data_IF_515637291664
#
_entry.id   IF_515637291664
#
_cell.length_a   1.000
_cell.length_b   1.000
_cell.length_c   1.000
_cell.angle_alpha   90.00
_cell.angle_beta   90.00
_cell.angle_gamma   90.00
#
_symmetry.space_group_name_H-M   'P 1'
#
loop_
_entity.id
_entity.type
_entity.pdbx_description
1 polymer ?
#
# COMPACT_ATOMS: atom_id res chain seq x y z
N UNK A 1 -49.20 84.74 24.01
CA UNK A 1 -49.98 86.28 23.49
C UNK A 1 -49.47 86.27 22.29
N UNK A 2 -50.30 85.91 21.35
CA UNK A 2 -51.20 86.65 19.94
C UNK A 2 -49.79 86.44 18.72
N UNK A 3 -50.77 86.23 17.47
CA UNK A 3 -50.42 86.52 16.15
C UNK A 3 -49.20 85.86 15.25
N UNK A 4 -49.57 85.34 14.02
CA UNK A 4 -50.25 85.12 13.09
C UNK A 4 -49.96 85.93 12.16
N UNK A 5 -49.59 85.09 10.70
CA UNK A 5 -49.22 85.55 9.28
C UNK A 5 -48.50 86.25 9.12
N UNK A 6 -47.59 86.00 8.13
CA UNK A 6 -48.51 86.07 6.48
C UNK A 6 -47.26 85.52 5.23
N UNK A 7 -47.90 84.15 4.43
CA UNK A 7 -47.89 84.53 2.78
C UNK A 7 -46.72 84.88 2.32
N UNK A 8 -46.48 84.17 1.59
CA UNK A 8 -46.56 83.90 0.42
C UNK A 8 -45.77 82.88 -1.05
N UNK A 9 -45.88 81.94 -1.75
CA UNK A 9 -45.46 80.83 -2.46
C UNK A 9 -44.72 81.11 -3.47
N UNK A 10 -43.66 79.73 -3.77
CA UNK A 10 -43.43 79.63 -5.24
C UNK A 10 -43.29 78.19 -5.40
N UNK A 11 -44.25 77.80 -6.09
CA UNK A 11 -44.30 76.03 -6.76
C UNK A 11 -43.02 75.49 -6.65
N UNK A 12 -42.66 74.88 -6.59
CA UNK A 12 -42.37 73.11 -7.49
C UNK A 12 -43.07 71.80 -6.67
N UNK A 13 -43.29 71.17 -6.90
CA UNK A 13 -44.57 69.40 -6.66
C UNK A 13 -43.74 69.27 -7.37
N UNK A 14 -43.48 67.43 -7.26
CA UNK A 14 -43.94 66.80 -6.38
C UNK A 14 -43.34 65.19 -5.86
N UNK A 15 -43.32 65.04 -4.63
CA UNK A 15 -44.11 63.96 -4.36
C UNK A 15 -42.95 62.27 -4.35
N UNK A 16 -42.55 61.85 -3.86
CA UNK A 16 -42.64 60.16 -3.00
C UNK A 16 -42.76 58.93 -4.06
N UNK A 17 -42.18 58.22 -4.15
CA UNK A 17 -42.08 56.88 -3.75
C UNK A 17 -41.38 55.67 -2.96
N UNK A 18 -41.30 56.20 -1.39
CA UNK A 18 -41.39 55.09 -0.49
C UNK A 18 -41.46 53.18 -1.07
N UNK A 19 -40.69 52.71 -0.72
CA UNK A 19 -40.92 51.09 -0.27
C UNK A 19 -40.96 50.30 -0.84
N UNK A 20 -40.05 49.94 -2.23
CA UNK A 20 -40.37 48.39 -2.79
C UNK A 20 -38.86 48.07 -2.91
N UNK A 21 -37.57 48.76 -2.62
CA UNK A 21 -36.50 48.59 -3.02
C UNK A 21 -35.73 47.06 -2.14
N UNK A 22 -36.22 47.39 -0.85
CA UNK A 22 -35.60 46.48 0.50
C UNK A 22 -36.05 44.83 0.24
N UNK A 23 -37.28 44.61 -0.95
CA UNK A 23 -37.45 42.82 -0.66
C UNK A 23 -36.64 42.35 -1.75
N UNK A 24 -36.11 43.07 -2.65
CA UNK A 24 -35.76 42.40 -3.51
C UNK A 24 -33.82 42.10 -3.66
N UNK A 25 -33.47 42.66 -2.66
CA UNK A 25 -32.05 42.54 -2.89
C UNK A 25 -31.24 41.55 -1.37
N UNK A 26 -32.36 41.31 -0.78
CA UNK A 26 -32.05 39.64 0.11
C UNK A 26 -32.32 38.33 -0.51
N UNK A 27 -33.61 38.49 -1.62
CA UNK A 27 -33.50 36.83 -2.33
C UNK A 27 -32.21 36.46 -3.57
N UNK A 28 -31.66 37.45 -4.11
CA UNK A 28 -30.65 36.98 -4.45
C UNK A 28 -29.10 36.77 -4.05
N UNK A 29 -29.07 37.29 -2.53
CA UNK A 29 -27.68 36.53 -2.21
C UNK A 29 -27.84 35.39 -1.22
N UNK A 30 -29.61 34.75 -1.07
CA UNK A 30 -29.08 33.12 -0.80
C UNK A 30 -29.52 32.50 -1.72
N UNK A 31 -29.12 32.76 -2.94
CA UNK A 31 -29.17 31.96 -3.66
C UNK A 31 -27.89 31.67 -4.53
N UNK A 32 -27.05 32.97 -4.53
CA UNK A 32 -25.82 33.01 -5.23
C UNK A 32 -24.99 31.91 -3.94
N UNK A 33 -25.79 32.72 -2.56
CA UNK A 33 -24.62 31.95 -1.26
C UNK A 33 -24.98 30.04 -1.67
N UNK A 34 -25.79 30.07 -1.57
CA UNK A 34 -26.07 28.31 -2.36
C UNK A 34 -25.38 28.01 -2.88
N UNK A 35 -25.01 28.40 -4.20
CA UNK A 35 -24.71 27.52 -5.36
C UNK A 35 -23.27 27.88 -5.17
N UNK A 36 -22.62 28.62 -4.51
CA UNK A 36 -20.95 28.83 -4.59
C UNK A 36 -20.45 27.81 -3.19
N UNK A 37 -21.73 27.35 -2.10
CA UNK A 37 -21.54 26.54 -0.99
C UNK A 37 -21.48 25.12 -2.14
N UNK A 38 -22.58 24.24 -2.75
CA UNK A 38 -22.67 23.40 -3.53
C UNK A 38 -21.56 22.92 -4.27
N UNK A 39 -20.90 24.34 -4.73
CA UNK A 39 -19.79 23.89 -5.86
C UNK A 39 -18.38 23.72 -5.26
N UNK A 40 -18.46 24.02 -3.84
CA UNK A 40 -17.16 24.17 -3.18
C UNK A 40 -17.04 22.69 -2.22
N UNK A 41 -18.61 21.90 -2.03
CA UNK A 41 -18.61 21.00 -1.77
C UNK A 41 -18.27 19.62 -2.36
N UNK A 42 -19.08 20.02 -3.97
CA UNK A 42 -18.61 19.05 -4.94
C UNK A 42 -16.86 18.93 -5.43
N UNK A 43 -16.03 20.19 -5.63
CA UNK A 43 -14.46 20.66 -5.53
C UNK A 43 -13.74 19.58 -4.56
N UNK A 44 -14.69 19.69 -3.53
CA UNK A 44 -13.95 18.69 -2.19
C UNK A 44 -14.19 17.43 -2.28
N UNK A 45 -15.06 17.06 -2.77
CA UNK A 45 -15.58 15.33 -2.88
C UNK A 45 -14.58 14.91 -4.06
N UNK A 46 -13.87 16.02 -5.14
CA UNK A 46 -13.09 15.21 -6.06
C UNK A 46 -11.71 15.82 -5.79
N UNK A 47 -11.28 15.91 -4.53
CA UNK A 47 -9.81 15.99 -4.40
C UNK A 47 -9.31 14.19 -3.25
N UNK A 48 -10.87 13.56 -2.79
CA UNK A 48 -10.39 12.53 -2.25
C UNK A 48 -11.15 11.68 -3.29
N UNK A 49 -11.27 11.46 -4.55
CA UNK A 49 -11.36 10.58 -5.36
C UNK A 49 -10.04 9.96 -5.55
N UNK A 50 -9.86 9.26 -4.40
CA UNK A 50 -8.57 8.13 -4.35
C UNK A 50 -9.30 7.66 -5.32
N UNK A 51 -9.36 6.44 -6.47
CA UNK A 51 -9.40 5.99 -7.52
C UNK A 51 -9.30 4.32 -6.40
N UNK A 52 -10.50 3.39 -6.13
CA UNK A 52 -10.40 2.23 -5.36
C UNK A 52 -9.61 1.42 -6.28
N UNK A 53 -8.36 1.56 -5.67
CA UNK A 53 -7.78 0.58 -6.36
C UNK A 53 -7.80 -1.07 -5.49
N UNK A 54 -9.25 -1.47 -6.28
CA UNK A 54 -9.41 -2.70 -5.33
C UNK A 54 -9.03 -4.12 -6.05
N UNK A 55 -7.99 -4.34 -5.22
CA UNK A 55 -7.32 -5.61 -5.77
C UNK A 55 -8.68 -6.93 -5.80
N UNK A 56 -8.45 -8.08 -6.47
CA UNK A 56 -9.34 -8.87 -6.02
C UNK A 56 -8.86 -10.34 -5.25
N UNK A 57 -9.95 -10.83 -4.17
CA UNK A 57 -9.48 -11.47 -2.99
C UNK A 57 -9.34 -12.85 -3.95
N UNK A 58 -8.77 -13.78 -3.39
CA UNK A 58 -8.43 -15.24 -3.51
C UNK A 58 -7.59 -15.73 -3.46
N UNK A 59 -6.91 -16.99 -3.51
CA UNK A 59 -5.63 -17.63 -3.70
C UNK A 59 -4.85 -17.02 -4.70
N UNK A 60 -3.99 -16.87 -4.92
CA UNK A 60 -2.71 -16.70 -6.11
C UNK A 60 -1.93 -17.75 -6.47
N UNK A 61 -1.74 -18.90 -7.21
CA UNK A 61 -0.91 -19.60 -7.35
C UNK A 61 -0.10 -19.15 -9.00
N UNK A 62 1.42 -19.41 -8.96
CA UNK A 62 2.45 -19.05 -9.43
C UNK A 62 1.79 -19.46 -11.22
N UNK A 63 2.39 -18.51 -11.99
CA UNK A 63 2.86 -18.69 -13.27
C UNK A 63 3.15 -17.97 -13.81
N UNK A 64 4.26 -18.75 -14.68
CA UNK A 64 5.37 -18.40 -15.93
C UNK A 64 4.74 -17.03 -16.49
N UNK A 65 5.50 -16.28 -16.23
CA UNK A 65 5.23 -15.00 -16.84
C UNK A 65 6.19 -13.77 -16.93
N UNK A 66 5.93 -12.82 -17.55
CA UNK A 66 6.71 -11.63 -17.72
C UNK A 66 6.40 -10.51 -17.00
N UNK A 67 6.23 -9.73 -16.17
CA UNK A 67 5.58 -8.82 -15.23
C UNK A 67 4.22 -9.00 -15.67
N UNK A 68 4.05 -10.19 -15.19
CA UNK A 68 2.03 -10.87 -15.27
C UNK A 68 1.54 -10.79 -16.57
N UNK A 69 2.58 -10.73 -17.79
CA UNK A 69 2.17 -11.00 -19.28
C UNK A 69 2.66 -12.34 -19.21
N UNK A 70 1.54 -13.12 -20.05
CA UNK A 70 1.11 -13.89 -20.50
C UNK A 70 2.68 -14.41 -21.83
N UNK A 71 3.22 -15.29 -21.38
CA UNK A 71 4.35 -15.79 -22.47
C UNK A 71 3.89 -16.51 -23.45
N UNK A 72 2.55 -16.77 -24.00
CA UNK A 72 1.98 -17.50 -25.44
C UNK A 72 2.15 -19.03 -25.07
N UNK A 73 2.11 -19.62 -23.95
CA UNK A 73 2.00 -20.60 -23.87
C UNK A 73 0.61 -21.32 -23.81
N UNK A 74 0.78 -22.47 -24.87
CA UNK A 74 -0.91 -23.12 -24.82
C UNK A 74 -1.02 -23.69 -23.18
N UNK A 75 -2.54 -23.94 -22.68
CA UNK A 75 -2.82 -24.78 -21.72
C UNK A 75 -2.67 -25.99 -21.23
N UNK A 76 -2.29 -26.76 -21.87
CA UNK A 76 -1.37 -28.18 -21.60
C UNK A 76 0.41 -27.39 -21.13
N UNK A 77 0.79 -26.84 -22.09
CA UNK A 77 2.21 -26.14 -21.87
C UNK A 77 2.07 -25.15 -20.62
N UNK A 78 0.97 -24.51 -19.76
CA UNK A 78 1.11 -23.79 -18.86
C UNK A 78 0.60 -24.37 -17.99
N UNK A 79 0.03 -25.92 -17.87
CA UNK A 79 -0.13 -26.95 -16.67
C UNK A 79 1.11 -27.66 -16.64
N UNK A 80 1.68 -27.99 -17.50
CA UNK A 80 3.07 -28.82 -17.59
C UNK A 80 3.97 -28.10 -16.94
N UNK A 81 4.25 -26.93 -17.17
CA UNK A 81 5.69 -25.98 -16.73
C UNK A 81 5.27 -24.96 -15.56
N UNK A 82 4.10 -24.86 -15.29
CA UNK A 82 3.94 -23.96 -14.19
C UNK A 82 3.74 -24.86 -13.08
N UNK A 83 4.44 -25.06 -12.28
CA UNK A 83 4.39 -25.80 -10.64
C UNK A 83 3.18 -25.24 -10.05
N UNK A 84 1.93 -26.29 -9.61
CA UNK A 84 0.93 -26.04 -8.84
C UNK A 84 1.80 -25.55 -7.23
N UNK A 85 2.13 -24.26 -7.16
CA UNK A 85 2.06 -23.66 -5.81
C UNK A 85 1.45 -22.58 -5.71
N UNK A 86 0.90 -22.27 -4.75
CA UNK A 86 0.25 -20.82 -4.16
C UNK A 86 1.02 -20.48 -3.78
N UNK A 87 1.27 -18.67 -4.19
CA UNK A 87 2.20 -18.00 -3.64
C UNK A 87 1.61 -17.19 -2.21
N UNK A 88 0.69 -16.65 -1.88
CA UNK A 88 -0.04 -16.04 -1.36
C UNK A 88 -2.05 -15.96 -1.64
N UNK A 89 -2.40 -15.69 -0.19
CA UNK A 89 -3.89 -15.38 -0.34
C UNK A 89 -4.36 -14.09 0.03
N UNK A 90 -5.37 -13.05 -0.62
CA UNK A 90 -5.17 -12.30 -0.42
C UNK A 90 -7.18 -12.12 0.81
N UNK A 91 -6.99 -12.07 1.31
CA UNK A 91 -8.66 -11.64 2.08
C UNK A 91 -9.25 -10.37 1.80
N UNK A 92 -10.37 -10.19 1.93
CA UNK A 92 -10.70 -8.86 2.39
C UNK A 92 -10.83 -8.63 3.96
N UNK A 93 -10.36 -8.08 4.38
CA UNK A 93 -10.13 -7.09 5.45
C UNK A 93 -11.25 -5.68 5.60
N UNK A 94 -12.66 -6.30 6.71
CA UNK A 94 -13.58 -4.83 6.09
C UNK A 94 -13.66 -4.21 5.07
N UNK A 95 -14.45 -3.18 5.00
CA UNK A 95 -14.82 -2.80 3.66
C UNK A 95 -14.16 -2.42 3.01
N UNK A 96 -12.94 -1.68 2.34
CA UNK A 96 -12.21 -1.49 1.52
C UNK A 96 -10.20 -1.87 2.10
N UNK A 97 -9.84 -2.94 2.96
CA UNK A 97 -9.04 -2.77 3.19
C UNK A 97 -8.66 -3.97 3.33
N UNK A 98 -7.35 -5.09 2.90
CA UNK A 98 -6.82 -6.13 2.69
C UNK A 98 -6.17 -7.02 3.77
N UNK A 99 -6.45 -8.28 3.51
CA UNK A 99 -4.77 -9.00 4.70
C UNK A 99 -4.54 -9.37 3.28
N UNK A 100 -2.99 -9.85 3.31
CA UNK A 100 -2.64 -10.76 2.78
C UNK A 100 -1.82 -11.61 3.68
N UNK A 101 -1.60 -13.27 2.94
CA UNK A 101 -1.41 -14.43 4.10
C UNK A 101 -0.38 -14.85 2.54
N UNK A 102 0.91 -15.25 3.15
CA UNK A 102 2.43 -15.75 2.47
C UNK A 102 2.02 -17.00 2.35
N UNK A 103 2.59 -17.71 1.51
CA UNK A 103 3.17 -19.22 1.78
C UNK A 103 4.48 -19.78 2.25
N UNK A 104 4.22 -19.54 3.69
CA UNK A 104 5.89 -19.67 4.20
C UNK A 104 5.50 -21.21 4.55
N UNK A 105 4.85 -21.75 4.73
CA UNK A 105 5.34 -23.03 4.41
C UNK A 105 6.27 -23.74 3.56
N UNK A 106 5.73 -23.01 2.11
CA UNK A 106 6.87 -23.28 0.87
C UNK A 106 8.32 -22.69 1.04
N UNK A 107 8.71 -22.07 2.11
CA UNK A 107 9.88 -21.50 2.68
C UNK A 107 10.56 -22.88 3.35
N UNK A 108 10.85 -23.57 2.17
CA UNK A 108 11.73 -24.71 2.39
C UNK A 108 12.75 -24.74 3.49
N UNK A 109 14.05 -23.46 2.79
CA UNK A 109 15.15 -23.18 3.71
C UNK A 109 14.63 -22.56 5.29
N UNK A 110 13.97 -22.43 5.84
CA UNK A 110 13.62 -21.74 7.07
C UNK A 110 13.15 -22.67 7.79
N UNK A 111 13.54 -22.18 9.30
CA UNK A 111 13.14 -23.08 10.20
C UNK A 111 11.53 -23.17 10.47
N UNK A 112 10.99 -24.17 11.15
CA UNK A 112 9.88 -24.01 11.55
C UNK A 112 8.75 -22.67 12.61
N UNK A 113 9.79 -22.61 13.41
CA UNK A 113 10.00 -21.71 14.24
C UNK A 113 9.98 -20.26 13.01
N UNK A 114 11.01 -20.31 12.10
CA UNK A 114 11.16 -18.72 11.46
C UNK A 114 9.77 -19.08 10.42
N UNK A 115 9.25 -20.01 9.55
CA UNK A 115 7.79 -20.26 9.48
C UNK A 115 6.64 -19.63 10.21
N UNK A 116 6.60 -20.12 11.61
CA UNK A 116 5.69 -19.54 12.05
C UNK A 116 5.33 -18.01 12.79
N UNK A 117 6.91 -17.49 12.55
CA UNK A 117 6.82 -16.56 13.08
C UNK A 117 6.75 -15.22 11.81
N UNK A 118 6.95 -15.52 10.60
CA UNK A 118 6.50 -15.11 9.68
C UNK A 118 4.81 -14.54 9.50
N UNK A 119 4.61 -15.88 9.82
CA UNK A 119 2.35 -15.97 9.53
C UNK A 119 2.18 -15.52 10.63
N UNK A 120 2.68 -15.21 11.99
CA UNK A 120 2.36 -14.63 13.15
C UNK A 120 2.58 -13.39 12.88
N UNK A 121 3.50 -12.92 12.06
CA UNK A 121 3.48 -10.91 11.70
C UNK A 121 2.24 -10.96 10.98
N UNK A 122 1.62 -11.85 9.92
CA UNK A 122 0.42 -11.32 8.71
C UNK A 122 -0.88 -11.20 9.81
N UNK A 123 -0.48 -11.42 11.16
CA UNK A 123 -2.01 -10.97 12.13
C UNK A 123 -1.70 -9.32 11.80
N UNK A 124 -0.69 -9.06 12.26
CA UNK A 124 -1.34 -7.77 12.88
C UNK A 124 -0.55 -6.66 11.65
N UNK A 125 -0.80 -7.04 10.07
CA UNK A 125 -0.99 -6.18 8.87
C UNK A 125 -1.50 -5.00 8.69
N UNK A 126 -0.37 -4.35 8.45
CA UNK A 126 -1.07 -2.55 7.84
C UNK A 126 -1.05 -2.54 6.51
N UNK A 127 -2.49 -2.62 5.82
CA UNK A 127 -2.54 -2.49 4.59
C UNK A 127 -2.59 -0.96 3.95
N UNK A 128 -1.82 -0.78 2.89
CA UNK A 128 -1.81 0.79 2.32
C UNK A 128 -1.65 0.67 0.93
N UNK A 129 -2.14 1.29 0.08
CA UNK A 129 -2.27 1.28 -1.40
C UNK A 129 -1.72 2.57 -2.00
N UNK A 130 -0.89 2.34 -3.08
CA UNK A 130 -0.38 3.19 -3.64
C UNK A 130 -0.27 3.39 -5.44
N UNK A 131 -0.05 4.14 -5.54
CA UNK A 131 -0.24 4.35 -7.47
C UNK A 131 1.47 4.24 -7.97
N UNK A 132 1.86 3.30 -8.88
CA UNK A 132 2.93 3.35 -9.71
C UNK A 132 3.39 4.28 -10.82
N UNK A 133 4.72 4.07 -10.91
CA UNK A 133 4.97 5.27 -12.13
C UNK A 133 3.80 5.17 -12.96
N UNK A 134 3.42 3.68 -13.81
CA UNK A 134 2.26 4.02 -14.62
C UNK A 134 1.20 4.03 -14.24
N UNK A 135 -0.06 4.94 -14.51
CA UNK A 135 -0.85 5.23 -13.66
C UNK A 135 -1.92 4.29 -14.01
N UNK A 136 -2.12 3.26 -14.75
CA UNK A 136 -2.27 1.89 -15.03
C UNK A 136 -2.10 1.00 -14.00
N UNK A 137 -1.07 1.01 -13.32
CA UNK A 137 -0.67 0.00 -12.41
C UNK A 137 -0.56 0.52 -10.53
N UNK A 138 -1.44 -0.52 -9.76
CA UNK A 138 -0.82 0.15 -8.44
C UNK A 138 -0.37 -0.59 -7.39
N UNK A 139 0.15 -0.52 -6.89
CA UNK A 139 0.67 -1.44 -5.38
C UNK A 139 0.55 -1.66 -4.36
N UNK A 140 0.17 -2.45 -4.05
CA UNK A 140 -0.43 -3.10 -2.59
C UNK A 140 0.72 -3.44 -1.23
N UNK A 141 0.69 -2.53 -0.76
CA UNK A 141 1.32 -2.68 0.46
C UNK A 141 0.97 -2.90 1.75
N UNK A 142 1.58 -4.54 2.05
CA UNK A 142 1.17 -5.46 3.59
C UNK A 142 2.62 -4.73 4.09
N UNK A 143 2.32 -4.18 5.55
CA UNK A 143 3.71 -4.42 6.52
C UNK A 143 3.30 -5.22 7.88
N UNK A 144 3.64 -5.91 8.18
CA UNK A 144 3.35 -7.21 8.93
C UNK A 144 3.88 -7.15 9.87
N UNK A 145 4.88 -6.53 10.13
CA UNK A 145 5.52 -5.86 11.17
C UNK A 145 5.94 -4.45 11.68
N UNK A 146 6.40 -3.90 12.69
CA UNK A 146 6.44 -2.41 12.98
C UNK A 146 7.30 -2.60 14.28
N UNK A 147 8.21 -3.33 14.73
CA UNK A 147 8.61 -3.61 16.44
C UNK A 147 10.39 -2.80 16.20
N UNK A 148 10.95 -2.76 17.38
CA UNK A 148 11.97 -2.37 18.03
C UNK A 148 12.01 -3.36 18.54
N UNK A 149 13.92 -3.60 18.08
CA UNK A 149 14.63 -4.78 18.37
C UNK A 149 15.70 -4.39 19.38
N UNK A 150 16.77 -5.02 20.19
CA UNK A 150 17.42 -5.35 20.49
C UNK A 150 18.55 -6.32 19.72
N UNK A 151 19.81 -5.89 20.11
CA UNK A 151 20.91 -6.60 19.18
C UNK A 151 20.45 -8.14 19.33
N UNK A 152 20.29 -8.69 20.61
CA UNK A 152 20.07 -9.98 20.80
C UNK A 152 19.14 -10.60 20.51
N UNK A 153 17.70 -9.73 20.42
CA UNK A 153 16.15 -9.96 20.10
C UNK A 153 16.77 -10.01 18.05
N UNK A 154 17.07 -9.16 17.13
CA UNK A 154 17.62 -9.11 15.94
C UNK A 154 18.68 -10.24 15.61
N UNK A 155 19.52 -10.95 16.59
CA UNK A 155 20.57 -12.26 16.08
C UNK A 155 18.99 -13.20 16.62
N UNK A 156 18.66 -13.57 17.39
CA UNK A 156 17.75 -14.72 17.53
C UNK A 156 16.66 -14.85 16.42
N UNK A 157 16.15 -13.78 15.85
CA UNK A 157 14.89 -13.63 14.82
C UNK A 157 15.76 -14.14 13.54
N UNK A 158 16.87 -13.84 12.90
CA UNK A 158 17.68 -13.97 11.98
C UNK A 158 18.31 -15.26 12.14
N UNK A 159 18.53 -16.02 12.77
CA UNK A 159 18.80 -17.44 12.83
C UNK A 159 17.53 -18.33 12.69
N UNK A 160 16.33 -17.77 12.85
CA UNK A 160 15.28 -18.48 12.93
C UNK A 160 14.83 -18.74 10.94
N UNK A 161 15.28 -17.45 10.49
CA UNK A 161 15.06 -17.73 9.00
C UNK A 161 15.53 -17.77 8.49
N UNK A 162 16.61 -19.10 8.67
CA UNK A 162 17.26 -19.91 7.52
C UNK A 162 17.63 -21.04 8.10
N UNK A 163 18.09 -22.15 7.73
CA UNK A 163 18.17 -23.61 8.26
C UNK A 163 19.81 -23.88 7.34
N UNK A 164 20.27 -23.01 6.37
CA UNK A 164 21.88 -22.71 5.56
C UNK A 164 23.09 -21.91 6.24
N UNK A 165 23.95 -22.90 6.93
CA UNK A 165 24.50 -22.34 7.52
C UNK A 165 25.14 -20.92 7.03
N UNK A 166 26.06 -20.73 5.43
CA UNK A 166 26.19 -20.29 4.60
C UNK A 166 25.14 -18.63 4.94
N UNK A 167 24.05 -18.42 4.78
CA UNK A 167 23.14 -17.40 4.85
C UNK A 167 22.90 -17.22 6.62
N UNK A 168 23.21 -17.63 7.64
CA UNK A 168 23.69 -18.12 8.79
C UNK A 168 24.95 -16.84 9.17
N UNK A 169 25.76 -17.08 8.64
CA UNK A 169 26.92 -16.76 8.35
C UNK A 169 26.79 -15.19 7.51
N UNK A 170 26.28 -14.78 6.82
CA UNK A 170 26.10 -13.38 5.88
C UNK A 170 25.53 -12.80 7.61
N UNK A 171 24.66 -13.29 7.96
CA UNK A 171 24.09 -12.33 8.55
C UNK A 171 24.79 -12.35 10.07
N UNK A 172 25.75 -13.27 10.62
CA UNK A 172 26.33 -12.75 11.54
C UNK A 172 27.57 -12.23 11.45
N UNK A 173 28.31 -11.91 10.31
CA UNK A 173 28.79 -11.61 9.51
C UNK A 173 28.40 -9.81 9.02
N UNK A 174 27.23 -9.32 9.59
CA UNK A 174 26.55 -7.65 9.00
C UNK A 174 26.35 -7.75 10.39
N UNK A 175 26.41 -8.14 11.53
CA UNK A 175 25.68 -8.29 13.16
C UNK A 175 27.01 -7.64 13.40
N UNK A 176 28.28 -8.24 13.69
CA UNK A 176 29.65 -8.04 13.68
C UNK A 176 30.09 -6.86 13.65
N UNK A 177 29.41 -6.02 12.66
CA UNK A 177 30.02 -4.51 12.21
C UNK A 177 29.58 -3.74 13.15
N UNK A 178 28.03 -4.29 13.75
CA UNK A 178 27.20 -3.25 14.73
C UNK A 178 27.98 -3.17 16.36
N UNK A 179 28.32 -1.75 16.87
CA UNK A 179 28.16 -1.76 18.12
C UNK A 179 27.14 -2.35 18.71
N UNK A 180 27.68 -3.59 20.09
CA UNK A 180 26.33 -4.11 19.86
C UNK A 180 25.52 -3.51 21.42
N UNK A 181 26.10 -2.88 22.57
CA UNK A 181 25.75 -2.79 23.57
C UNK A 181 24.26 -1.92 23.80
N UNK A 182 24.26 -0.52 22.93
CA UNK A 182 22.89 0.26 22.62
C UNK A 182 22.72 0.11 21.27
N UNK A 183 22.62 -0.91 20.64
CA UNK A 183 21.67 -0.78 19.45
C UNK A 183 20.73 -1.23 19.35
N UNK A 184 19.80 -0.42 18.93
CA UNK A 184 18.51 -0.80 18.80
C UNK A 184 17.84 -0.68 17.12
N UNK A 185 16.93 -1.83 16.80
CA UNK A 185 16.71 -1.85 15.16
C UNK A 185 15.23 -1.17 15.49
N UNK A 186 14.73 -0.91 13.75
CA UNK A 186 13.58 -0.81 13.48
C UNK A 186 13.52 -1.78 12.61
N UNK A 187 12.49 -2.81 13.01
CA UNK A 187 12.63 -4.02 11.94
C UNK A 187 10.80 -3.62 11.27
N UNK A 188 10.95 -3.82 9.80
CA UNK A 188 10.50 -3.64 8.27
C UNK A 188 9.70 -5.12 7.66
N UNK A 189 8.87 -5.54 7.94
CA UNK A 189 8.31 -6.68 7.13
C UNK A 189 7.63 -6.17 5.90
N UNK A 190 8.07 -5.95 4.75
CA UNK A 190 7.18 -5.51 3.94
C UNK A 190 6.66 -6.82 2.72
N UNK A 191 5.49 -6.75 2.18
CA UNK A 191 4.95 -8.11 1.07
C UNK A 191 4.19 -6.64 0.20
N UNK A 192 5.25 -6.58 -0.74
CA UNK A 192 4.27 -5.56 -2.12
C UNK A 192 4.21 -6.13 -3.27
N UNK A 193 2.60 -6.44 -3.57
CA UNK A 193 2.24 -6.84 -4.90
C UNK A 193 1.78 -6.15 -5.87
N UNK A 194 2.06 -6.03 -6.94
CA UNK A 194 1.77 -5.28 -8.03
C UNK A 194 0.24 -5.66 -8.68
N UNK A 195 -0.61 -4.82 -9.48
CA UNK A 195 -1.62 -5.12 -10.08
C UNK A 195 -1.05 -4.05 -11.73
N UNK A 196 -0.50 -4.92 -12.27
CA UNK A 196 0.24 -4.30 -13.49
C UNK A 196 -0.96 -4.47 -14.83
N UNK A 197 -2.47 -3.79 -14.21
CA UNK A 197 -3.64 -4.17 -14.99
C UNK A 197 -3.88 -5.27 -15.75
N UNK A 198 -3.58 -6.51 -15.65
CA UNK A 198 -4.07 -8.01 -15.92
C UNK A 198 -5.19 -8.51 -14.62
N UNK A 199 -6.38 -8.87 -15.67
CA UNK A 199 -7.30 -8.94 -14.58
C UNK A 199 -6.70 -10.99 -14.12
N UNK A 200 -7.16 -10.78 -12.47
CA UNK A 200 -6.55 -11.84 -12.32
C UNK A 200 -5.36 -12.11 -11.50
N UNK A 201 -4.38 -11.32 -12.07
CA UNK A 201 -2.87 -11.37 -11.72
C UNK A 201 -2.31 -10.43 -11.00
N UNK A 202 -1.95 -10.60 -9.91
CA UNK A 202 -0.90 -9.77 -8.90
C UNK A 202 0.47 -10.33 -9.35
N UNK A 203 1.54 -9.53 -9.06
CA UNK A 203 3.08 -9.46 -9.34
C UNK A 203 3.42 -9.00 -8.11
N UNK A 204 4.01 -10.45 -7.24
CA UNK A 204 4.91 -10.49 -6.21
C UNK A 204 6.18 -9.98 -6.31
N UNK A 205 6.25 -8.61 -5.93
CA UNK A 205 7.85 -8.36 -6.06
C UNK A 205 8.62 -8.27 -4.91
N UNK A 206 8.04 -7.89 -3.94
CA UNK A 206 8.58 -7.90 -2.76
C UNK A 206 7.77 -8.43 -1.32
N UNK A 207 8.78 -9.55 -1.08
CA UNK A 207 8.64 -9.83 0.24
C UNK A 207 10.15 -10.10 1.22
N UNK A 208 10.11 -9.04 2.27
CA UNK A 208 11.10 -8.73 2.49
C UNK A 208 11.26 -8.08 4.02
N UNK A 209 12.24 -8.85 4.85
CA UNK A 209 12.27 -7.76 6.51
C UNK A 209 13.74 -7.14 6.23
N UNK A 210 13.34 -6.27 6.53
CA UNK A 210 14.35 -5.03 6.67
C UNK A 210 14.73 -4.57 7.97
N UNK A 211 15.93 -4.48 8.34
CA UNK A 211 16.77 -3.82 9.52
C UNK A 211 17.14 -2.52 9.91
N UNK A 212 16.87 -1.70 10.02
CA UNK A 212 17.60 -0.45 10.21
C UNK A 212 17.80 -0.01 11.30
N UNK A 213 18.87 0.25 11.27
CA UNK A 213 19.76 0.79 13.02
C UNK A 213 19.19 1.64 13.07
N UNK A 214 18.31 2.19 14.52
CA UNK A 214 18.10 3.79 14.86
C UNK A 214 19.28 4.37 15.60
N UNK A 215 19.14 6.00 15.08
CA UNK A 215 19.77 6.84 15.65
C UNK A 215 19.83 7.12 16.87
N UNK A 216 20.20 8.06 17.60
CA UNK A 216 20.49 8.69 19.13
C UNK A 216 18.19 9.60 18.90
N UNK A 217 17.93 9.59 18.07
CA UNK A 217 16.63 10.50 17.84
C UNK A 217 15.26 9.22 18.08
N UNK A 218 16.28 7.60 17.77
CA UNK A 218 15.00 6.47 17.16
C UNK A 218 14.62 7.01 15.93
N UNK A 219 15.21 7.88 15.31
CA UNK A 219 15.06 7.60 13.29
C UNK A 219 16.01 6.45 12.75
N UNK A 220 14.99 5.54 11.65
CA UNK A 220 15.86 4.22 11.08
C UNK A 220 16.89 5.49 10.48
N UNK A 221 18.23 4.96 10.42
CA UNK A 221 19.28 4.92 9.06
C UNK A 221 18.73 4.44 8.46
N UNK A 222 19.52 5.39 7.09
CA UNK A 222 19.20 4.33 5.73
C UNK A 222 20.51 4.25 4.92
N UNK A 223 21.05 3.25 3.81
CA UNK A 223 20.13 2.38 4.05
C UNK A 223 19.69 0.86 5.33
N UNK A 224 19.23 -0.03 4.81
CA UNK A 224 18.84 -1.10 6.13
C UNK A 224 20.31 -1.59 6.46
N UNK A 225 20.46 -2.02 7.39
CA UNK A 225 21.91 -2.48 7.65
C UNK A 225 21.73 -4.09 7.66
N UNK A 226 20.74 -4.99 7.22
CA UNK A 226 20.47 -6.21 7.17
C UNK A 226 19.22 -6.29 6.00
N UNK A 227 19.31 -6.93 5.30
CA UNK A 227 17.83 -7.38 4.78
C UNK A 227 18.20 -8.82 4.13
N UNK A 228 16.61 -9.14 4.82
CA UNK A 228 16.06 -10.78 4.41
C UNK A 228 15.45 -11.02 3.35
N UNK A 229 15.84 -11.69 2.20
CA UNK A 229 15.04 -11.47 1.40
C UNK A 229 13.77 -13.04 0.47
N UNK A 230 12.88 -12.68 1.85
CA UNK A 230 11.71 -14.13 1.96
C UNK A 230 11.52 -14.76 0.51
N UNK A 231 11.20 -13.27 -0.55
CA UNK A 231 10.43 -13.46 -2.01
C UNK A 231 11.51 -14.83 -2.57
N UNK A 232 12.39 -14.36 -2.34
CA UNK A 232 13.73 -15.48 -2.75
C UNK A 232 13.54 -16.70 -2.39
N UNK A 233 13.52 -17.43 -1.22
CA UNK A 233 13.68 -18.45 -0.58
C UNK A 233 11.65 -18.75 -1.32
N UNK A 234 11.32 -18.27 -1.08
CA UNK A 234 9.90 -18.25 -2.24
C UNK A 234 9.63 -18.93 -3.38
N UNK A 235 10.43 -18.12 -4.07
CA UNK A 235 10.69 -18.33 -5.31
C UNK A 235 12.17 -19.27 -6.17
N UNK A 236 12.74 -19.49 -5.38
CA UNK A 236 13.75 -20.33 -5.63
C UNK A 236 13.55 -21.75 -6.29
N UNK A 237 12.90 -22.11 -5.88
CA UNK A 237 12.00 -23.59 -5.92
C UNK A 237 11.47 -23.78 -7.27
N UNK A 238 10.74 -22.92 -7.76
CA UNK A 238 10.18 -22.87 -9.01
C UNK A 238 10.81 -23.11 -10.39
N UNK A 239 11.71 -22.43 -10.15
CA UNK A 239 12.63 -22.75 -11.39
C UNK A 239 14.41 -22.76 -10.88
N UNK A 240 15.12 -23.71 -11.61
CA UNK A 240 16.66 -23.93 -10.69
C UNK A 240 17.73 -23.48 -11.98
N UNK A 241 18.80 -22.72 -11.63
CA UNK A 241 19.68 -22.49 -12.42
C UNK A 241 20.16 -22.75 -13.52
N UNK A 242 20.16 -22.36 -14.69
CA UNK A 242 19.87 -22.88 -15.96
C UNK A 242 18.91 -23.23 -16.43
N UNK A 243 17.86 -23.33 -15.70
CA UNK A 243 15.76 -23.47 -16.92
C UNK A 243 15.79 -22.21 -17.28
N UNK A 244 15.06 -22.41 -18.10
CA UNK A 244 14.12 -21.27 -18.49
C UNK A 244 13.24 -20.40 -17.84
N UNK A 245 13.11 -19.65 -17.81
CA UNK A 245 12.76 -18.89 -16.74
C UNK A 245 13.14 -18.17 -15.18
N UNK A 246 13.95 -18.94 -15.01
CA UNK A 246 14.83 -18.82 -13.74
C UNK A 246 15.02 -16.81 -13.61
N UNK A 247 15.97 -16.70 -14.56
CA UNK A 247 15.95 -15.01 -14.32
C UNK A 247 14.86 -14.35 -14.19
N UNK A 248 13.42 -14.45 -14.93
CA UNK A 248 12.45 -13.79 -14.57
C UNK A 248 11.55 -14.06 -12.72
N UNK A 249 11.99 -15.19 -12.45
CA UNK A 249 11.75 -15.57 -11.16
C UNK A 249 12.61 -14.70 -10.03
N UNK A 250 13.58 -14.39 -10.39
CA UNK A 250 14.33 -13.75 -9.72
C UNK A 250 14.15 -11.91 -9.51
N UNK A 251 13.14 -11.85 -10.26
CA UNK A 251 12.86 -9.70 -10.36
C UNK A 251 11.31 -10.36 -9.60
N UNK A 252 10.42 -11.33 -9.56
CA UNK A 252 9.35 -10.99 -8.60
C UNK A 252 8.52 -12.94 -9.25
N UNK A 253 7.87 -13.06 -8.76
CA UNK A 253 6.72 -13.69 -9.20
C UNK A 253 4.99 -13.60 -9.68
N UNK A 254 4.73 -14.00 -10.86
CA UNK A 254 3.46 -13.36 -11.01
C UNK A 254 2.58 -14.82 -10.29
N UNK A 255 1.14 -14.00 -9.52
CA UNK A 255 0.11 -15.20 -8.79
C UNK A 255 -1.02 -14.82 -10.20
N UNK A 256 -1.96 -16.01 -10.35
CA UNK A 256 -2.54 -16.16 -11.24
C UNK A 256 -3.56 -16.42 -10.02
N UNK A 257 -5.33 -15.97 -9.99
CA UNK A 257 -6.13 -16.35 -9.48
C UNK A 257 -7.03 -17.12 -10.64
N UNK A 258 -7.47 -18.67 -10.27
CA UNK A 258 -8.13 -19.62 -10.79
C UNK A 258 -9.39 -18.84 -11.40
N UNK A 259 -9.96 -18.98 -12.20
CA UNK A 259 -11.20 -18.87 -12.46
C UNK A 259 -12.48 -19.96 -12.44
N UNK A 260 -12.97 -20.32 -11.09
CA UNK A 260 -14.20 -20.78 -10.94
C UNK A 260 -14.98 -20.77 -11.06
#
# INVERSE_FOLDING_TARGET
>A
MMRVLEISPIFKTPYVHSHVWYFFHNQRARLVTMNFQLRFIAVALSIFSNASFAMQAGSYYYVISEQCKAVGLSDEQHTKLTPDVMLFEVTPAGISDYAVTMNTAALTDYTEQGQQLLSAWENEQVYTVGQAANPAHSYHDFLLQKETLSYTQLARTLNLFSQAQSARGHFFKQLLKIDADSARFKAVTRVRLFDEGYQNRLFLKQYVSEYFLLDENNKPRQPAVITVNHRAALTNDLHRPGQPWFSSTQQGACGERPSF
#
